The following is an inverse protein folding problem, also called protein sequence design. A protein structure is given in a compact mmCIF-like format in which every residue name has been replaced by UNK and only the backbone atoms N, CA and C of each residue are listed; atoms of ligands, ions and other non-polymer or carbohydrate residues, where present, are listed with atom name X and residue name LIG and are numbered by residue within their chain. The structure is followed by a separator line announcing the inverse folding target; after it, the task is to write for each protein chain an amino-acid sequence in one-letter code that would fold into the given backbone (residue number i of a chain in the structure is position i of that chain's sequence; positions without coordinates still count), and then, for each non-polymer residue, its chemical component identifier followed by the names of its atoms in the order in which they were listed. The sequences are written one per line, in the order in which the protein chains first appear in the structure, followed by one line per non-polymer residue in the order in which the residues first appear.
data_IF_780777856871
#
_entry.id   IF_780777856871
#
_cell.length_a   1.000
_cell.length_b   1.000
_cell.length_c   1.000
_cell.angle_alpha   90.00
_cell.angle_beta   90.00
_cell.angle_gamma   90.00
#
_symmetry.space_group_name_H-M   'P 1'
#
loop_
_entity.id
_entity.type
_entity.pdbx_description
1 polymer ?
#
# COMPACT_ATOMS: atom_id res chain seq x y z
N UNK A 1 -2.53 -2.37 9.67
CA UNK A 1 -2.82 -3.34 8.22
C UNK A 1 -2.44 -4.66 8.26
N UNK A 2 -1.74 -5.46 8.80
CA UNK A 2 -0.94 -6.58 8.64
C UNK A 2 -1.89 -7.40 9.26
N UNK A 3 -2.25 -7.29 10.98
CA UNK A 3 -3.27 -8.06 11.29
C UNK A 3 -4.44 -7.97 10.35
N UNK A 4 -5.17 -6.97 9.78
CA UNK A 4 -6.57 -7.42 8.96
C UNK A 4 -6.23 -8.29 8.13
N UNK A 5 -5.04 -7.99 7.33
CA UNK A 5 -4.49 -9.12 6.11
C UNK A 5 -4.87 -10.80 6.68
N UNK A 6 -4.07 -10.89 7.83
CA UNK A 6 -4.03 -12.20 8.40
C UNK A 6 -5.01 -12.59 8.99
N UNK A 7 -5.99 -11.27 9.14
CA UNK A 7 -7.32 -12.12 9.87
C UNK A 7 -7.97 -12.48 8.20
N UNK A 8 -8.07 -11.97 7.73
CA UNK A 8 -9.36 -12.01 6.40
C UNK A 8 -8.37 -13.51 5.85
N UNK A 9 -7.44 -13.33 5.55
CA UNK A 9 -6.65 -14.69 5.18
C UNK A 9 -6.95 -16.09 6.05
N UNK A 10 -7.04 -16.04 7.07
CA UNK A 10 -7.32 -16.84 7.98
C UNK A 10 -9.01 -17.30 7.80
N UNK A 11 -9.94 -16.19 7.53
CA UNK A 11 -11.46 -16.42 7.26
C UNK A 11 -11.88 -17.11 6.15
N UNK A 12 -10.61 -16.58 4.81
CA UNK A 12 -10.76 -17.31 3.65
C UNK A 12 -9.91 -18.56 3.31
N UNK A 13 -9.27 -18.49 4.12
CA UNK A 13 -8.68 -20.18 4.18
C UNK A 13 -9.33 -21.65 5.23
N UNK A 14 -10.36 -21.02 5.73
CA UNK A 14 -11.09 -21.56 7.19
C UNK A 14 -9.78 -22.12 7.92
N UNK A 15 -8.88 -21.04 8.27
CA UNK A 15 -7.57 -21.95 8.48
C UNK A 15 -7.70 -21.87 10.52
N UNK A 16 -7.43 -22.63 10.75
CA UNK A 16 -7.58 -22.76 12.32
C UNK A 16 -6.22 -22.09 13.19
N UNK A 17 -6.29 -21.96 14.61
CA UNK A 17 -5.47 -20.73 15.07
C UNK A 17 -3.49 -21.32 14.99
N UNK A 18 -3.75 -22.81 15.16
CA UNK A 18 -2.27 -23.31 15.29
C UNK A 18 -1.87 -22.84 13.70
N UNK A 19 -2.51 -22.77 12.24
CA UNK A 19 -1.32 -22.52 11.27
C UNK A 19 -0.82 -21.65 11.50
N UNK A 20 0.33 -21.28 10.63
CA UNK A 20 1.24 -20.22 10.79
C UNK A 20 0.90 -19.19 9.48
N UNK A 21 1.05 -17.89 10.00
CA UNK A 21 0.77 -16.85 9.14
C UNK A 21 1.59 -16.91 7.73
N UNK A 22 2.79 -17.19 7.89
CA UNK A 22 3.84 -17.30 6.64
C UNK A 22 3.49 -18.44 5.81
N UNK A 23 2.53 -19.73 6.36
CA UNK A 23 2.19 -20.48 5.84
C UNK A 23 0.98 -20.23 4.84
N UNK A 24 -0.05 -19.29 5.27
CA UNK A 24 -0.83 -19.23 4.97
C UNK A 24 -0.29 -17.55 3.33
N UNK A 25 0.38 -17.05 3.69
CA UNK A 25 1.14 -15.80 2.96
C UNK A 25 2.28 -16.71 1.43
N UNK A 26 2.15 -17.91 2.01
CA UNK A 26 3.32 -19.22 1.00
C UNK A 26 2.21 -19.33 -0.66
N UNK A 27 1.23 -20.00 0.48
CA UNK A 27 0.28 -20.90 0.02
C UNK A 27 -0.89 -20.34 -0.79
N UNK A 28 -1.24 -19.00 -0.79
CA UNK A 28 -2.15 -17.90 -1.67
C UNK A 28 -0.97 -17.03 -2.28
N UNK A 29 0.29 -17.19 -2.09
CA UNK A 29 1.16 -16.46 -2.65
C UNK A 29 0.94 -14.96 -2.63
N UNK A 30 0.44 -14.47 -1.64
CA UNK A 30 -0.22 -12.86 -1.45
C UNK A 30 0.93 -12.10 -0.77
N UNK A 31 0.96 -11.09 -1.64
CA UNK A 31 2.09 -9.74 -0.75
C UNK A 31 1.57 -9.07 0.52
N UNK A 32 3.04 -8.72 1.55
CA UNK A 32 2.25 -8.06 2.49
C UNK A 32 1.44 -6.38 1.92
N UNK A 33 0.54 -6.58 2.49
CA UNK A 33 -0.09 -5.08 2.24
C UNK A 33 0.12 -4.04 2.16
N UNK A 34 1.42 -3.83 3.07
CA UNK A 34 2.57 -3.03 3.22
C UNK A 34 3.50 -2.43 1.52
N UNK A 35 3.98 -3.74 1.26
CA UNK A 35 4.42 -3.89 0.23
C UNK A 35 3.70 -3.77 -0.71
N UNK A 36 2.63 -4.11 -1.05
CA UNK A 36 1.35 -3.88 -1.81
C UNK A 36 1.30 -2.43 -2.09
N UNK A 37 1.16 -1.79 -1.03
CA UNK A 37 0.42 -0.29 -0.67
C UNK A 37 1.77 0.62 -1.26
N UNK A 38 2.87 0.40 -1.18
CA UNK A 38 4.17 1.05 -1.63
C UNK A 38 4.24 0.65 -2.69
N UNK A 39 4.22 -0.50 -3.70
CA UNK A 39 4.13 -0.26 -5.26
C UNK A 39 3.11 0.42 -5.49
N UNK A 40 1.84 0.21 -5.13
CA UNK A 40 1.01 1.09 -5.80
C UNK A 40 1.30 2.74 -5.52
N UNK A 41 1.68 3.03 -4.57
CA UNK A 41 1.85 4.51 -4.80
C UNK A 41 2.81 4.92 -5.43
N UNK A 42 3.85 3.94 -5.60
CA UNK A 42 4.94 4.33 -6.44
C UNK A 42 4.62 3.95 -8.01
N UNK A 43 3.70 3.21 -8.56
CA UNK A 43 3.06 3.13 -9.90
C UNK A 43 1.96 4.11 -9.88
N UNK A 44 1.39 4.88 -8.75
CA UNK A 44 0.19 6.30 -8.95
C UNK A 44 1.57 7.17 -9.54
N UNK A 45 2.64 7.46 -8.29
CA UNK A 45 3.78 8.64 -8.77
C UNK A 45 4.17 8.73 -10.03
N UNK A 46 4.67 7.41 -10.58
CA UNK A 46 5.02 7.57 -12.14
C UNK A 46 4.22 7.80 -13.36
N UNK A 47 2.54 7.26 -12.93
CA UNK A 47 1.65 8.23 -14.00
C UNK A 47 1.41 9.38 -13.34
N UNK A 48 1.76 10.02 -12.63
CA UNK A 48 1.94 11.43 -12.34
C UNK A 48 2.88 12.28 -13.68
N UNK A 49 3.77 12.16 -13.72
CA UNK A 49 4.68 12.31 -14.58
C UNK A 49 3.91 12.39 -16.18
N UNK A 50 3.06 11.63 -16.74
CA UNK A 50 2.90 11.63 -17.49
C UNK A 50 1.48 12.53 -18.06
N UNK A 51 0.89 12.71 -16.92
CA UNK A 51 -0.31 13.40 -17.09
C UNK A 51 -0.37 14.93 -17.13
N UNK A 52 -0.90 15.80 -18.07
CA UNK A 52 -0.34 17.05 -18.36
C UNK A 52 -1.29 17.79 -17.11
N UNK A 53 -2.38 17.64 -16.53
CA UNK A 53 -2.80 17.88 -15.50
C UNK A 53 -1.77 18.14 -14.19
N UNK A 54 -1.52 16.55 -13.78
CA UNK A 54 -0.58 16.55 -12.90
C UNK A 54 0.76 17.58 -12.93
N UNK A 55 1.17 17.93 -14.07
CA UNK A 55 2.40 18.78 -14.04
C UNK A 55 1.63 20.19 -13.79
N UNK A 56 0.57 20.25 -14.78
CA UNK A 56 0.10 21.99 -14.48
C UNK A 56 0.10 22.31 -13.03
N UNK A 57 -0.56 21.33 -12.18
CA UNK A 57 -1.01 21.19 -10.90
C UNK A 57 0.08 21.26 -9.64
N UNK A 58 1.47 20.78 -10.67
CA UNK A 58 2.35 20.14 -10.04
C UNK A 58 2.84 19.21 -8.37
N UNK A 59 1.88 18.54 -9.12
CA UNK A 59 1.66 17.24 -7.99
C UNK A 59 2.36 16.40 -7.50
N UNK A 60 3.68 16.03 -8.57
CA UNK A 60 4.86 15.66 -7.90
C UNK A 60 5.70 16.33 -6.96
N UNK A 61 5.27 17.31 -6.54
CA UNK A 61 5.98 17.96 -5.68
C UNK A 61 5.32 17.90 -3.83
N UNK A 62 6.92 17.77 -3.11
CA UNK A 62 6.30 17.17 -1.91
C UNK A 62 5.54 18.54 -1.56
N UNK A 63 4.87 18.95 -0.68
CA UNK A 63 4.49 20.32 0.22
C UNK A 63 5.01 20.16 1.19
N UNK A 64 5.61 21.18 1.13
CA UNK A 64 6.38 21.63 2.07
C UNK A 64 5.21 21.73 4.14
N UNK A 65 4.25 22.44 3.68
CA UNK A 65 3.12 22.85 4.71
C UNK A 65 1.91 22.07 4.48
N UNK A 66 1.70 21.63 5.07
CA UNK A 66 0.50 20.28 5.25
C UNK A 66 -0.66 20.94 6.32
N UNK A 67 -1.68 21.36 5.94
CA UNK A 67 -3.03 21.73 6.91
C UNK A 67 -3.25 20.84 7.61
N UNK A 68 -3.65 19.42 6.48
CA UNK A 68 -4.20 17.97 8.23
C UNK A 68 -2.61 17.03 7.99
N UNK A 69 -2.58 17.17 8.83
CA UNK A 69 -1.68 15.47 9.41
C UNK A 69 -2.01 13.91 8.90
N UNK A 70 -3.01 14.22 7.72
CA UNK A 70 -3.35 12.09 7.04
C UNK A 70 -1.84 12.24 6.50
N UNK A 71 -1.84 11.20 6.32
CA UNK A 71 -0.72 10.30 5.74
C UNK A 71 -0.93 10.35 3.66
N UNK A 72 -0.29 10.73 3.21
CA UNK A 72 -0.29 10.97 1.56
C UNK A 72 0.55 9.82 1.24
N UNK A 73 0.18 9.25 0.06
CA UNK A 73 1.00 8.25 -0.65
C UNK A 73 2.15 8.94 -1.02
N UNK A 74 2.28 9.92 -1.05
CA UNK A 74 3.83 10.60 -1.46
C UNK A 74 5.38 10.41 -0.03
N UNK A 75 4.48 10.02 1.09
CA UNK A 75 5.00 9.85 2.49
C UNK A 75 6.04 8.63 2.55
N UNK A 76 5.05 7.47 0.92
CA UNK A 76 5.30 6.13 1.83
C UNK A 76 6.52 6.03 0.82
N UNK A 77 7.31 7.01 -0.03
CA UNK A 77 8.03 6.85 -1.09
C UNK A 77 9.50 7.53 -0.43
N UNK A 78 9.35 7.83 0.73
CA UNK A 78 11.06 8.14 1.20
C UNK A 78 10.86 7.70 2.80
#
# INVERSE_FOLDING_TARGET
MQIVQNKVLRIIANAPWFVRNANLHKDFQIQDIKAHIKTLANNFHCSLSNSSGAIHYNLLTHPTHRRLKRGRPHDLLH
#
